data_IF_026060741484
#
_entry.id   IF_026060741484
#
_cell.length_a   1.000
_cell.length_b   1.000
_cell.length_c   1.000
_cell.angle_alpha   90.00
_cell.angle_beta   90.00
_cell.angle_gamma   90.00
#
_symmetry.space_group_name_H-M   'P 1'
#
loop_
_entity.id
_entity.type
_entity.pdbx_description
1 polymer ?
#
# COMPACT_ATOMS: atom_id res chain seq x y z
N UNK A 1 -8.21 -8.17 20.54
CA UNK A 1 -9.24 -7.63 19.47
C UNK A 1 -8.74 -6.77 18.18
N UNK A 2 -8.71 -7.05 16.65
CA UNK A 2 -8.05 -6.39 15.99
C UNK A 2 -9.50 -6.36 15.12
N UNK A 3 -9.15 -4.37 14.80
CA UNK A 3 -10.29 -4.25 13.19
C UNK A 3 -9.23 -4.07 12.32
N UNK A 4 -9.74 -4.67 11.13
CA UNK A 4 -9.62 -4.61 9.89
C UNK A 4 -10.27 -3.72 9.00
N UNK A 5 -9.97 -2.12 9.03
CA UNK A 5 -10.73 -1.49 8.28
C UNK A 5 -10.13 -1.24 6.41
N UNK A 6 -11.37 -1.84 5.61
CA UNK A 6 -11.52 -1.76 4.52
C UNK A 6 -12.54 -0.92 3.86
N UNK A 7 -12.50 -0.55 2.95
CA UNK A 7 -13.07 1.24 1.64
C UNK A 7 -14.25 0.83 2.05
N UNK A 8 -15.77 -0.23 2.24
CA UNK A 8 -16.83 -0.19 2.65
C UNK A 8 -16.90 -0.43 4.19
N UNK A 9 -16.17 -0.46 5.37
CA UNK A 9 -16.65 -1.22 6.24
C UNK A 9 -15.35 -1.64 7.27
N UNK A 10 -15.42 -1.79 8.60
CA UNK A 10 -14.67 -2.67 9.43
C UNK A 10 -15.05 -4.39 9.75
N UNK A 11 -13.55 -4.75 9.77
CA UNK A 11 -13.58 -6.18 9.95
C UNK A 11 -13.34 -6.51 11.84
N UNK A 12 -13.94 -6.97 12.85
CA UNK A 12 -13.49 -7.05 14.20
C UNK A 12 -12.82 -8.91 14.10
N UNK A 13 -11.64 -9.04 14.49
CA UNK A 13 -11.40 -9.97 14.68
C UNK A 13 -10.66 -10.44 16.07
N UNK A 14 -10.72 -11.79 16.61
CA UNK A 14 -9.50 -12.31 17.40
C UNK A 14 -8.62 -12.93 16.64
N UNK A 15 -7.67 -13.08 17.38
CA UNK A 15 -6.52 -13.68 16.48
C UNK A 15 -6.81 -15.17 17.06
N UNK A 16 -6.46 -16.26 16.18
CA UNK A 16 -5.84 -17.48 16.43
C UNK A 16 -4.96 -17.66 15.59
N UNK A 17 -4.53 -19.22 15.30
CA UNK A 17 -3.18 -20.36 15.10
C UNK A 17 -4.11 -21.12 14.49
N UNK A 18 -3.75 -21.64 13.16
CA UNK A 18 -4.28 -23.29 12.89
C UNK A 18 -3.36 -23.49 11.41
N UNK A 19 -3.47 -25.22 11.31
CA UNK A 19 -2.79 -25.33 10.27
C UNK A 19 -3.37 -25.16 9.12
N UNK A 20 -2.85 -24.37 7.94
CA UNK A 20 -3.32 -24.01 6.58
C UNK A 20 -2.88 -25.46 5.88
N UNK A 21 -3.23 -25.90 4.59
CA UNK A 21 -2.52 -26.71 3.71
C UNK A 21 -1.02 -26.41 3.38
N UNK A 22 -0.82 -25.23 3.68
CA UNK A 22 1.17 -25.07 4.04
C UNK A 22 1.42 -24.69 5.66
N UNK A 23 1.25 -25.16 6.25
CA UNK A 23 1.81 -25.37 7.41
C UNK A 23 0.82 -24.38 8.59
N UNK A 24 1.43 -24.59 10.04
CA UNK A 24 0.94 -24.01 10.87
C UNK A 24 1.32 -22.06 10.70
N UNK A 25 0.41 -21.66 10.67
CA UNK A 25 -0.22 -19.73 10.74
C UNK A 25 -1.23 -19.50 11.51
N UNK A 26 -0.62 -17.78 11.67
CA UNK A 26 -1.69 -16.99 12.92
C UNK A 26 -2.35 -16.45 11.62
N UNK A 27 -4.04 -16.29 12.02
CA UNK A 27 -4.77 -15.40 11.52
C UNK A 27 -6.22 -14.94 12.22
N UNK A 28 -6.82 -14.16 11.67
CA UNK A 28 -7.81 -13.46 11.99
C UNK A 28 -9.43 -14.01 12.24
N UNK A 29 -9.45 -14.31 12.94
CA UNK A 29 -11.03 -15.04 12.90
C UNK A 29 -12.15 -14.05 13.39
N UNK A 30 -13.11 -13.70 12.17
CA UNK A 30 -13.93 -12.82 12.05
C UNK A 30 -14.63 -13.04 13.57
N UNK A 31 -14.67 -12.32 14.14
CA UNK A 31 -15.97 -12.01 15.46
C UNK A 31 -16.83 -11.63 15.57
N UNK A 32 -16.94 -10.02 14.72
CA UNK A 32 -18.10 -9.22 14.49
C UNK A 32 -17.30 -8.74 13.00
N UNK A 33 -18.36 -8.86 12.05
CA UNK A 33 -18.47 -8.13 10.72
C UNK A 33 -19.45 -7.09 10.68
N UNK A 34 -19.03 -5.65 9.98
CA UNK A 34 -20.03 -4.60 9.91
C UNK A 34 -19.98 -4.39 8.34
N UNK A 35 -21.06 -3.71 7.68
CA UNK A 35 -21.34 -3.45 6.45
C UNK A 35 -21.99 -4.39 5.43
N UNK A 36 -23.05 -4.49 4.74
CA UNK A 36 -23.71 -5.17 3.66
C UNK A 36 -22.72 -6.08 2.64
N UNK A 37 -21.69 -5.62 2.61
CA UNK A 37 -21.00 -6.36 1.16
C UNK A 37 -20.14 -7.60 1.94
N UNK A 38 -20.26 -7.79 2.98
CA UNK A 38 -19.80 -9.05 3.57
C UNK A 38 -21.11 -10.52 4.03
N UNK A 39 -22.35 -9.76 3.95
CA UNK A 39 -23.82 -10.20 3.98
C UNK A 39 -23.48 -11.37 2.41
N UNK A 40 -23.37 -10.04 1.61
CA UNK A 40 -23.71 -10.93 0.47
C UNK A 40 -22.23 -11.45 -0.05
N UNK A 41 -21.31 -11.76 0.18
CA UNK A 41 -19.86 -12.22 0.29
C UNK A 41 -20.27 -13.84 0.62
N UNK A 42 -20.97 -13.51 1.72
CA UNK A 42 -21.35 -14.68 2.06
C UNK A 42 -22.19 -15.82 1.66
N UNK A 43 -23.29 -15.15 0.74
CA UNK A 43 -23.91 -16.00 -0.13
C UNK A 43 -23.69 -16.18 -1.82
N UNK A 44 -22.15 -15.93 -1.70
CA UNK A 44 -21.66 -16.08 -2.79
C UNK A 44 -20.21 -17.17 -2.51
N UNK A 45 -20.80 -17.40 -1.30
CA UNK A 45 -19.41 -18.55 -0.54
C UNK A 45 -18.10 -18.19 -0.50
N UNK A 46 -17.61 -16.97 -0.35
CA UNK A 46 -16.32 -16.21 -0.20
C UNK A 46 -16.34 -16.19 1.37
N UNK A 47 -15.59 -17.08 2.11
CA UNK A 47 -15.68 -16.83 4.07
C UNK A 47 -14.69 -15.79 4.48
N UNK A 48 -13.86 -15.41 3.15
CA UNK A 48 -12.90 -14.45 3.86
C UNK A 48 -11.78 -13.50 2.63
N UNK A 49 -10.95 -13.05 3.65
CA UNK A 49 -9.87 -12.60 2.20
C UNK A 49 -8.37 -12.90 2.91
N UNK A 50 -7.49 -13.44 1.47
CA UNK A 50 -5.92 -13.33 1.79
C UNK A 50 -5.03 -12.13 1.41
N UNK A 51 -4.76 -11.28 2.23
CA UNK A 51 -3.95 -10.09 1.55
C UNK A 51 -2.93 -10.56 1.06
N UNK A 52 -2.53 -9.94 0.23
CA UNK A 52 -1.49 -10.87 -1.13
C UNK A 52 -0.22 -9.08 -1.29
N UNK A 53 -0.26 -8.28 -0.36
CA UNK A 53 0.56 -6.95 -0.35
C UNK A 53 2.02 -7.27 0.18
N UNK A 54 2.95 -6.38 -0.34
CA UNK A 54 4.34 -6.44 -0.32
C UNK A 54 4.73 -6.57 0.98
N UNK A 55 3.68 -5.56 1.85
CA UNK A 55 4.37 -5.38 3.08
C UNK A 55 3.09 -5.05 4.15
N UNK A 56 3.44 -4.20 5.46
CA UNK A 56 2.27 -3.95 6.71
C UNK A 56 1.58 -2.73 6.13
N UNK A 57 0.39 -2.36 6.13
CA UNK A 57 -0.30 -1.21 6.26
C UNK A 57 -0.30 -0.56 7.49
N UNK A 58 -0.31 0.68 7.89
CA UNK A 58 -0.28 1.68 8.28
C UNK A 58 -1.40 1.09 9.55
N UNK A 59 -2.64 0.39 9.25
CA UNK A 59 -3.49 0.37 9.92
C UNK A 59 -3.77 -1.36 10.50
N UNK A 60 -2.35 -2.06 9.92
CA UNK A 60 -2.06 -3.56 10.61
C UNK A 60 -1.41 -3.35 11.87
N UNK A 61 -2.37 -4.41 12.64
CA UNK A 61 -1.57 -5.07 13.87
C UNK A 61 -0.67 -5.50 14.04
N UNK A 62 0.07 -5.21 15.06
CA UNK A 62 1.61 -6.01 15.19
C UNK A 62 1.64 -7.51 15.29
N UNK A 63 0.39 -7.89 15.53
CA UNK A 63 -0.10 -9.24 15.15
C UNK A 63 -0.36 -9.77 13.68
N UNK A 64 -0.08 -8.83 12.68
CA UNK A 64 -0.94 -9.00 11.60
C UNK A 64 0.22 -9.91 10.79
N UNK A 65 0.53 -11.53 10.62
CA UNK A 65 1.11 -12.29 9.62
C UNK A 65 0.42 -12.02 8.20
N UNK A 66 1.73 -11.55 7.65
CA UNK A 66 1.00 -11.80 6.02
C UNK A 66 1.05 -12.93 5.16
N UNK A 67 0.45 -13.72 5.36
CA UNK A 67 0.51 -15.33 5.64
C UNK A 67 1.03 -15.35 4.36
N UNK A 68 0.15 -14.77 3.57
CA UNK A 68 0.40 -14.85 1.92
C UNK A 68 1.83 -14.67 1.28
N UNK A 69 2.58 -13.71 2.10
CA UNK A 69 3.78 -13.44 1.32
C UNK A 69 4.69 -14.34 1.94
N UNK A 70 4.23 -14.56 3.58
CA UNK A 70 5.17 -15.96 4.37
C UNK A 70 5.72 -16.86 3.43
N UNK A 71 3.99 -17.34 2.82
CA UNK A 71 3.93 -18.35 1.79
C UNK A 71 4.85 -18.41 0.88
N UNK A 72 4.84 -17.35 0.00
CA UNK A 72 5.75 -16.98 -1.38
C UNK A 72 6.95 -17.37 -0.79
N UNK A 73 7.27 -16.47 0.27
CA UNK A 73 8.76 -16.30 0.50
C UNK A 73 9.42 -17.70 0.89
N UNK A 74 8.74 -18.53 1.13
CA UNK A 74 9.06 -19.78 1.61
C UNK A 74 9.43 -20.71 0.06
N UNK A 75 8.63 -20.21 -0.91
CA UNK A 75 8.83 -21.07 -2.08
C UNK A 75 10.48 -20.99 -3.00
N UNK A 76 10.73 -21.73 -3.51
CA UNK A 76 11.88 -21.40 -4.21
C UNK A 76 12.57 -20.71 -5.38
N UNK A 77 11.14 -19.54 -5.37
CA UNK A 77 11.05 -18.80 -6.55
C UNK A 77 10.02 -17.34 -5.71
N UNK A 78 10.29 -16.87 -5.11
CA UNK A 78 9.54 -15.93 -4.05
C UNK A 78 8.30 -14.88 -5.15
N UNK A 79 7.89 -15.90 -6.16
CA UNK A 79 6.85 -15.44 -7.40
C UNK A 79 5.79 -16.05 -6.90
N UNK A 80 4.53 -14.66 -7.27
CA UNK A 80 2.78 -15.42 -7.90
C UNK A 80 2.74 -14.78 -9.03
N UNK A 81 1.40 -15.08 -9.65
CA UNK A 81 1.03 -15.14 -10.99
C UNK A 81 -0.72 -14.67 -10.62
N UNK A 82 -1.43 -13.95 -11.44
CA UNK A 82 -2.67 -13.56 -11.31
C UNK A 82 -3.63 -13.69 -13.08
N UNK A 83 -4.18 -14.55 -13.27
CA UNK A 83 -4.82 -14.33 -14.62
C UNK A 83 -6.25 -14.48 -14.27
N UNK A 84 -7.47 -13.76 -15.02
CA UNK A 84 -8.77 -13.90 -14.59
C UNK A 84 -9.14 -14.19 -15.94
N UNK A 85 -10.29 -14.83 -16.11
CA UNK A 85 -11.20 -14.30 -17.16
C UNK A 85 -12.34 -14.29 -16.77
N UNK A 86 -13.65 -13.61 -17.85
CA UNK A 86 -14.70 -13.77 -17.62
C UNK A 86 -15.86 -14.00 -16.38
N UNK A 87 -15.08 -15.08 -16.37
CA UNK A 87 -15.96 -16.45 -15.05
C UNK A 87 -15.25 -17.17 -14.21
N UNK A 88 -13.96 -17.14 -14.12
CA UNK A 88 -13.17 -17.54 -13.26
C UNK A 88 -11.44 -16.82 -13.05
N UNK A 89 -10.69 -17.16 -12.09
CA UNK A 89 -9.34 -16.50 -11.94
C UNK A 89 -8.10 -17.94 -11.44
N UNK A 90 -7.14 -17.34 -11.95
CA UNK A 90 -5.79 -18.66 -11.49
C UNK A 90 -4.59 -17.57 -10.64
N UNK A 91 -5.06 -18.29 -9.50
CA UNK A 91 -3.74 -18.14 -8.42
C UNK A 91 -2.49 -19.17 -9.14
N UNK A 92 -1.28 -18.77 -9.39
CA UNK A 92 -0.19 -19.60 -9.68
C UNK A 92 0.93 -19.48 -8.46
N UNK A 93 1.80 -19.84 -7.72
CA UNK A 93 2.54 -19.50 -7.16
C UNK A 93 3.95 -20.58 -7.73
N UNK A 94 4.94 -19.20 -7.61
CA UNK A 94 6.33 -20.26 -7.93
C UNK A 94 6.86 -19.39 -9.00
N UNK A 95 6.09 -18.97 -9.81
CA UNK A 95 6.34 -17.95 -10.82
C UNK A 95 4.95 -18.02 -12.22
N UNK A 96 5.18 -17.93 -13.58
CA UNK A 96 4.57 -17.50 -14.44
C UNK A 96 4.16 -19.04 -14.98
N UNK A 97 3.02 -18.97 -15.53
CA UNK A 97 2.16 -20.08 -16.08
C UNK A 97 2.60 -19.77 -17.73
N UNK A 98 3.14 -20.46 -18.35
CA UNK A 98 2.88 -20.27 -20.21
C UNK A 98 2.09 -20.48 -20.70
N UNK A 99 1.08 -20.96 -20.27
CA UNK A 99 -0.41 -20.70 -21.00
C UNK A 99 -1.28 -19.59 -20.95
N UNK A 100 -0.57 -18.86 -20.20
CA UNK A 100 -1.46 -17.36 -19.84
C UNK A 100 -1.14 -16.66 -20.60
N UNK A 101 0.38 -16.12 -20.93
CA UNK A 101 1.21 -15.53 -21.65
C UNK A 101 1.78 -16.06 -22.85
N UNK A 102 2.08 -15.82 -24.38
CA UNK A 102 2.94 -15.55 -25.09
C UNK A 102 3.92 -14.97 -25.58
N UNK A 103 3.78 -13.66 -24.72
CA UNK A 103 4.69 -12.43 -25.38
C UNK A 103 5.55 -12.11 -24.37
N UNK A 104 6.61 -11.45 -24.49
CA UNK A 104 7.52 -11.13 -23.19
C UNK A 104 7.29 -10.66 -21.96
N UNK A 105 7.49 -10.81 -20.73
CA UNK A 105 7.10 -10.19 -19.47
C UNK A 105 8.10 -8.81 -19.79
N UNK A 106 6.83 -7.76 -19.50
CA UNK A 106 7.82 -6.34 -18.87
C UNK A 106 7.82 -6.38 -17.88
N UNK A 107 8.96 -6.01 -17.30
CA UNK A 107 9.17 -5.79 -15.90
C UNK A 107 8.85 -4.07 -15.00
N UNK A 108 8.51 -4.13 -14.22
CA UNK A 108 8.43 -2.49 -13.61
C UNK A 108 8.94 -2.33 -12.03
N UNK A 109 9.45 -1.80 -11.73
CA UNK A 109 9.75 -1.18 -10.29
C UNK A 109 8.39 -0.93 -9.06
N UNK A 110 7.92 -1.43 -8.14
CA UNK A 110 7.57 -0.39 -7.12
C UNK A 110 8.14 0.36 -6.48
N UNK A 111 7.07 0.82 -5.73
CA UNK A 111 7.36 1.99 -5.22
C UNK A 111 7.60 1.13 -3.61
N UNK A 112 9.26 1.78 -3.33
CA UNK A 112 9.79 1.24 -2.08
C UNK A 112 8.63 1.72 -0.78
N UNK A 113 8.40 1.04 -0.14
CA UNK A 113 8.32 1.69 1.54
C UNK A 113 6.70 2.00 0.84
N UNK A 114 6.17 1.30 0.10
CA UNK A 114 4.47 0.90 0.30
C UNK A 114 4.17 0.00 0.63
N UNK A 115 2.64 -0.47 1.49
CA UNK A 115 2.42 -1.54 1.72
C UNK A 115 1.92 -2.73 0.36
N UNK A 116 1.46 -1.94 -0.76
CA UNK A 116 0.46 -2.60 -1.41
C UNK A 116 1.75 -2.44 -2.97
N UNK A 117 1.30 -3.04 -4.27
CA UNK A 117 1.86 -2.98 -5.41
C UNK A 117 1.81 -1.94 -6.15
N UNK A 118 2.16 -0.84 -5.81
CA UNK A 118 2.57 0.60 -6.22
C UNK A 118 3.25 0.88 -6.80
N UNK A 119 3.32 1.62 -7.67
CA UNK A 119 4.40 2.19 -9.52
C UNK A 119 4.39 3.66 -9.57
N UNK A 120 4.97 4.41 -10.33
CA UNK A 120 4.65 5.66 -11.17
C UNK A 120 3.67 5.34 -12.23
N UNK A 121 2.79 6.16 -11.97
CA UNK A 121 2.21 6.53 -13.23
C UNK A 121 2.27 7.86 -14.09
N UNK A 122 2.51 7.96 -15.50
CA UNK A 122 1.95 9.39 -15.74
C UNK A 122 1.15 10.60 -15.60
N UNK A 123 1.60 11.75 -15.94
CA UNK A 123 0.79 12.71 -15.73
C UNK A 123 -0.01 12.90 -16.61
N UNK A 124 -0.09 11.82 -17.27
CA UNK A 124 -1.44 11.68 -18.17
C UNK A 124 -2.06 10.44 -18.98
N UNK A 125 -3.57 10.60 -19.38
CA UNK A 125 -3.63 8.94 -20.02
C UNK A 125 -4.08 9.33 -21.11
N UNK A 126 -3.62 9.35 -22.35
CA UNK A 126 -3.85 9.06 -23.47
C UNK A 126 -5.11 8.56 -23.89
N UNK A 127 -6.04 8.87 -25.07
CA UNK A 127 -7.29 8.42 -25.74
C UNK A 127 -7.13 8.06 -27.29
N UNK A 128 -7.28 7.35 -27.97
CA UNK A 128 -7.08 6.79 -29.31
C UNK A 128 -8.45 6.54 -29.72
N UNK A 129 -8.71 7.33 -30.91
CA UNK A 129 -9.70 7.07 -31.99
C UNK A 129 -9.89 5.82 -32.31
N UNK A 130 -11.11 5.22 -32.49
CA UNK A 130 -11.45 3.52 -32.76
C UNK A 130 -10.45 3.08 -34.42
N UNK A 131 -9.40 2.03 -34.21
CA UNK A 131 -8.85 1.98 -34.97
C UNK A 131 -7.27 1.92 -34.84
N UNK A 132 -7.13 3.50 -33.96
CA UNK A 132 -5.91 3.70 -34.14
C UNK A 132 -4.75 2.68 -33.42
N UNK A 133 -3.69 2.70 -33.81
CA UNK A 133 -2.78 1.79 -33.55
C UNK A 133 -1.81 2.92 -32.24
N UNK A 134 -1.76 2.40 -30.85
CA UNK A 134 -1.05 3.35 -29.96
C UNK A 134 0.78 3.09 -30.46
N UNK A 135 1.14 2.51 -31.34
CA UNK A 135 2.44 2.10 -31.68
C UNK A 135 2.96 2.91 -32.60
N UNK A 136 1.95 3.11 -33.61
CA UNK A 136 2.19 3.81 -34.91
C UNK A 136 1.83 5.09 -34.78
N UNK A 137 0.32 5.45 -34.31
CA UNK A 137 0.49 6.75 -34.28
C UNK A 137 0.54 8.09 -33.88
N UNK A 138 0.37 9.40 -34.63
CA UNK A 138 1.70 10.44 -34.44
C UNK A 138 0.95 10.93 -33.37
N UNK A 139 2.41 11.22 -32.27
CA UNK A 139 1.60 11.91 -30.88
C UNK A 139 0.81 13.60 -31.24
N UNK A 140 0.56 14.18 -32.14
CA UNK A 140 -0.61 14.99 -33.04
C UNK A 140 -1.93 14.75 -32.96
N UNK A 141 -2.32 13.50 -33.61
CA UNK A 141 -3.47 12.71 -32.99
C UNK A 141 -4.24 12.14 -32.22
N UNK A 142 -3.34 11.94 -30.83
CA UNK A 142 -3.77 11.79 -29.70
C UNK A 142 -3.94 12.31 -28.94
N UNK A 143 -5.70 12.59 -28.37
CA UNK A 143 -5.54 13.07 -27.38
C UNK A 143 -5.74 12.79 -26.06
N UNK A 144 -5.45 13.18 -24.91
CA UNK A 144 -4.89 12.88 -23.44
C UNK A 144 -5.93 13.82 -22.59
N UNK A 145 -6.08 13.15 -21.57
CA UNK A 145 -6.22 14.08 -20.15
C UNK A 145 -5.35 14.00 -19.11
N UNK A 146 -4.97 15.01 -18.31
CA UNK A 146 -4.26 15.26 -17.30
C UNK A 146 -4.67 14.37 -16.26
N UNK A 147 -3.73 14.01 -14.97
CA UNK A 147 -3.65 13.39 -14.22
C UNK A 147 -3.15 14.17 -12.93
N UNK A 148 -2.90 14.36 -12.17
CA UNK A 148 -2.51 15.18 -10.67
C UNK A 148 -2.11 13.65 -9.97
N UNK A 149 -2.27 12.78 -9.87
CA UNK A 149 -1.92 11.77 -9.57
C UNK A 149 -1.11 11.06 -10.21
N UNK A 150 0.30 10.61 -9.58
CA UNK A 150 1.40 10.32 -9.97
C UNK A 150 1.73 8.55 -9.79
N UNK A 151 0.35 8.08 -9.22
CA UNK A 151 0.94 6.75 -8.21
C UNK A 151 -0.32 5.61 -8.89
N UNK A 152 -0.04 4.39 -9.13
CA UNK A 152 -1.16 2.98 -9.19
C UNK A 152 -0.99 1.93 -8.70
N UNK A 153 -2.02 1.80 -8.11
CA UNK A 153 -2.26 0.49 -6.97
C UNK A 153 -2.75 -0.53 -8.38
N UNK A 154 -1.83 -1.95 -8.28
CA UNK A 154 -2.43 -2.88 -8.93
C UNK A 154 -3.33 -4.31 -7.80
N UNK A 155 -4.91 -3.98 -7.71
CA UNK A 155 -5.39 -4.32 -6.73
C UNK A 155 -6.71 -5.18 -7.12
N UNK A 156 -6.19 -6.23 -6.85
CA UNK A 156 -7.51 -7.58 -7.37
C UNK A 156 -8.21 -7.92 -5.95
N UNK A 157 -8.17 -6.83 -5.02
CA UNK A 157 -9.46 -6.51 -3.71
C UNK A 157 -10.38 -5.77 -4.70
N UNK A 158 -9.99 -4.80 -5.74
CA UNK A 158 -11.14 -3.92 -6.14
C UNK A 158 -11.12 -3.88 -7.13
N UNK A 159 -12.59 -4.05 -7.69
CA UNK A 159 -13.35 -4.43 -9.11
C UNK A 159 -12.95 -3.11 -10.07
N UNK A 160 -13.12 -1.99 -10.09
CA UNK A 160 -13.44 -1.11 -10.97
C UNK A 160 -12.16 -0.19 -10.99
N UNK A 161 -11.48 1.06 -12.20
CA UNK A 161 -10.90 1.64 -11.79
C UNK A 161 -10.89 2.78 -11.43
N UNK A 162 -9.68 3.35 -10.36
CA UNK A 162 -10.29 4.63 -9.87
C UNK A 162 -8.91 5.17 -9.92
N UNK A 163 -9.49 6.50 -10.01
CA UNK A 163 -8.58 7.67 -10.71
C UNK A 163 -9.10 9.16 -9.89
N UNK A 164 -8.02 9.92 -10.62
CA UNK A 164 -8.06 11.65 -10.35
C UNK A 164 -9.55 11.86 -11.10
N UNK A 165 -10.54 13.29 -10.61
CA UNK A 165 -11.50 13.18 -10.55
C UNK A 165 -10.95 14.24 -12.01
N UNK A 166 -10.00 15.22 -12.31
CA UNK A 166 -9.70 15.56 -13.16
C UNK A 166 -8.98 14.94 -14.86
N UNK A 167 -9.08 13.61 -14.51
CA UNK A 167 -8.80 12.64 -15.60
C UNK A 167 -10.09 12.15 -15.93
N UNK A 168 -10.86 11.24 -14.81
CA UNK A 168 -12.11 10.23 -14.73
C UNK A 168 -13.43 11.23 -15.05
N UNK A 169 -13.26 12.24 -15.17
CA UNK A 169 -14.85 12.67 -15.42
C UNK A 169 -14.28 13.64 -17.19
N UNK A 170 -13.41 13.93 -17.63
CA UNK A 170 -13.40 14.55 -18.79
C UNK A 170 -13.02 12.45 -19.34
N UNK A 171 -12.85 11.60 -18.93
CA UNK A 171 -12.70 10.02 -20.07
C UNK A 171 -14.27 9.79 -19.88
N UNK A 172 -15.14 9.82 -18.95
CA UNK A 172 -16.52 9.46 -18.48
C UNK A 172 -17.22 10.69 -19.71
N UNK A 173 -17.01 12.08 -19.84
CA UNK A 173 -17.96 12.54 -20.70
C UNK A 173 -17.32 12.07 -22.41
N UNK A 174 -15.93 12.07 -22.55
CA UNK A 174 -15.68 11.30 -24.19
C UNK A 174 -16.45 9.99 -23.91
N UNK A 175 -16.59 9.16 -23.12
CA UNK A 175 -17.59 7.81 -23.29
C UNK A 175 -18.95 8.41 -23.33
N UNK A 176 -19.70 9.52 -23.39
CA UNK A 176 -20.76 9.75 -23.12
C UNK A 176 -21.65 9.40 -21.99
N UNK A 177 -20.94 8.95 -20.79
CA UNK A 177 -21.12 8.39 -19.60
C UNK A 177 -21.78 9.33 -19.42
N UNK A 178 -23.40 9.54 -18.56
CA UNK A 178 -24.19 10.28 -17.71
C UNK A 178 -23.66 10.48 -16.34
N UNK A 179 -22.97 11.76 -16.04
CA UNK A 179 -22.29 12.24 -14.83
C UNK A 179 -22.63 11.71 -13.15
N UNK A 180 -23.86 11.57 -13.58
CA UNK A 180 -24.18 10.70 -11.95
C UNK A 180 -24.70 9.99 -11.86
N UNK A 181 -24.45 8.76 -12.95
CA UNK A 181 -24.98 7.22 -12.52
C UNK A 181 -23.71 6.20 -13.26
N UNK A 182 -23.06 7.50 -14.17
CA UNK A 182 -22.13 6.48 -15.12
C UNK A 182 -22.86 5.23 -16.02
N UNK A 183 -24.16 5.62 -16.48
CA UNK A 183 -24.58 5.20 -17.67
C UNK A 183 -24.04 5.37 -19.09
N UNK A 184 -23.54 4.44 -19.86
CA UNK A 184 -23.52 4.99 -20.71
C UNK A 184 -24.57 4.14 -22.19
N UNK A 185 -24.70 4.80 -22.97
CA UNK A 185 -25.40 4.05 -24.22
C UNK A 185 -24.82 3.12 -24.84
N UNK A 186 -25.20 1.62 -24.80
CA UNK A 186 -24.54 0.57 -25.34
C UNK A 186 -24.14 0.58 -26.59
N UNK A 187 -25.36 1.28 -27.72
CA UNK A 187 -24.78 1.31 -28.93
C UNK A 187 -23.88 1.90 -29.49
N UNK A 188 -23.14 2.85 -28.65
CA UNK A 188 -22.00 3.86 -28.86
C UNK A 188 -20.52 2.90 -28.66
N UNK A 189 -20.63 1.86 -27.85
CA UNK A 189 -19.81 1.32 -27.58
C UNK A 189 -18.52 0.95 -28.69
N UNK A 190 -19.13 0.65 -29.78
CA UNK A 190 -18.62 0.27 -31.04
C UNK A 190 -17.92 1.23 -31.58
N UNK A 191 -18.02 2.44 -31.57
CA UNK A 191 -17.50 3.44 -31.64
C UNK A 191 -16.55 3.97 -30.96
N UNK A 192 -16.14 3.91 -29.72
CA UNK A 192 -15.53 4.12 -28.67
C UNK A 192 -13.50 3.42 -29.44
N UNK A 193 -12.82 4.38 -28.68
CA UNK A 193 -11.19 3.82 -29.26
C UNK A 193 -10.63 3.04 -27.84
N UNK A 194 -9.12 3.59 -27.61
CA UNK A 194 -9.16 3.13 -26.59
C UNK A 194 -8.40 3.62 -25.76
N UNK A 195 -8.33 3.65 -23.97
CA UNK A 195 -7.36 4.45 -23.09
C UNK A 195 -6.65 3.76 -23.20
N UNK A 196 -4.97 4.58 -22.95
CA UNK A 196 -3.77 4.01 -22.56
C UNK A 196 -3.28 4.54 -21.53
N UNK A 197 -3.28 3.78 -20.34
CA UNK A 197 -1.75 4.14 -19.17
C UNK A 197 -1.22 4.01 -19.58
N UNK A 198 0.25 4.96 -19.23
CA UNK A 198 1.94 4.94 -19.56
C UNK A 198 2.36 4.86 -18.33
N UNK A 199 2.93 3.47 -17.81
CA UNK A 199 4.10 3.37 -16.32
C UNK A 199 5.33 3.30 -17.16
N UNK A 200 6.41 4.26 -16.04
CA UNK A 200 7.91 4.03 -16.49
C UNK A 200 8.05 4.90 -17.21
N UNK A 201 9.09 4.50 -18.25
CA UNK A 201 9.49 5.67 -19.18
C UNK A 201 10.71 6.05 -18.50
N UNK A 202 11.10 6.11 -17.29
CA UNK A 202 12.49 6.58 -17.38
C UNK A 202 13.75 5.38 -16.82
N UNK A 203 14.91 6.02 -16.71
CA UNK A 203 16.39 5.12 -16.66
C UNK A 203 16.30 4.35 -15.99
N UNK A 204 14.88 3.84 -14.83
CA UNK A 204 15.26 2.57 -14.50
C UNK A 204 13.61 2.37 -14.42
N UNK A 205 12.97 2.50 -15.16
CA UNK A 205 11.84 1.49 -15.61
C UNK A 205 11.51 1.75 -16.95
N UNK A 206 11.36 0.53 -18.09
CA UNK A 206 10.96 0.38 -19.37
C UNK A 206 9.42 1.13 -19.84
N UNK A 207 9.44 2.14 -20.68
CA UNK A 207 8.02 2.42 -21.03
C UNK A 207 7.00 1.56 -20.84
N UNK A 208 6.42 1.33 -20.18
CA UNK A 208 5.00 0.70 -20.53
C UNK A 208 3.72 1.37 -20.78
N UNK A 209 3.29 0.63 -21.99
CA UNK A 209 1.65 1.25 -22.32
C UNK A 209 0.64 0.18 -22.14
N UNK A 210 -0.03 0.59 -21.16
CA UNK A 210 -1.41 -0.44 -20.60
C UNK A 210 -2.71 0.05 -21.50
N UNK A 211 -3.18 -0.68 -22.98
CA UNK A 211 -4.39 -0.62 -23.55
C UNK A 211 -5.36 -1.21 -22.71
N UNK A 212 -6.37 -0.54 -22.88
CA UNK A 212 -7.60 -0.82 -22.26
C UNK A 212 -8.91 -0.54 -23.61
N UNK A 213 -9.21 -1.38 -23.95
CA UNK A 213 -10.27 -1.82 -24.92
C UNK A 213 -11.79 -1.26 -24.58
N UNK A 214 -12.24 -0.82 -25.39
CA UNK A 214 -13.98 -1.09 -24.25
C UNK A 214 -14.58 -1.75 -23.52
N UNK A 215 -14.06 -3.27 -24.12
CA UNK A 215 -13.93 -4.22 -23.49
C UNK A 215 -13.77 -4.28 -21.63
N UNK A 216 -12.75 -3.50 -21.41
CA UNK A 216 -12.34 -3.52 -20.28
C UNK A 216 -12.55 -2.19 -19.53
N UNK A 217 -13.28 -1.26 -19.93
CA UNK A 217 -13.56 0.37 -19.44
C UNK A 217 -15.16 0.49 -19.37
N UNK A 218 -15.62 -0.21 -20.28
CA UNK A 218 -17.12 -0.36 -20.19
C UNK A 218 -17.40 -1.73 -19.62
N UNK A 219 -19.18 -1.61 -18.17
CA UNK A 219 -19.78 -2.64 -17.86
C UNK A 219 -20.66 -3.01 -19.14
N UNK A 220 -20.90 -4.36 -19.46
CA UNK A 220 -21.95 -4.61 -20.54
C UNK A 220 -21.37 -4.63 -21.89
N UNK A 221 -22.22 -5.06 -23.21
CA UNK A 221 -21.91 -5.17 -24.33
C UNK A 221 -22.94 -4.22 -25.03
N UNK A 222 -22.68 -4.18 -26.55
CA UNK A 222 -23.43 -3.33 -27.18
C UNK A 222 -24.94 -4.08 -27.32
N UNK A 223 -24.69 -5.02 -27.27
CA UNK A 223 -26.23 -5.34 -27.02
C UNK A 223 -27.20 -5.50 -25.90
N UNK A 224 -26.36 -5.26 -24.81
CA UNK A 224 -27.41 -5.04 -23.59
C UNK A 224 -27.96 -4.10 -23.16
N UNK A 225 -29.03 -3.79 -22.67
CA UNK A 225 -29.94 -3.30 -22.47
C UNK A 225 -29.48 -1.77 -21.59
N UNK A 226 -28.43 -2.22 -20.34
CA UNK A 226 -27.69 -1.18 -19.86
C UNK A 226 -26.05 -1.64 -19.66
N UNK A 227 -25.11 -0.31 -20.03
CA UNK A 227 -23.71 -0.18 -20.05
C UNK A 227 -23.75 0.72 -19.19
N UNK A 228 -22.33 0.36 -17.93
CA UNK A 228 -21.95 1.52 -17.63
C UNK A 228 -20.09 1.62 -17.60
N UNK A 229 -19.54 2.97 -17.34
CA UNK A 229 -18.34 3.33 -17.04
C UNK A 229 -18.19 2.06 -15.63
N UNK A 230 -16.85 1.62 -15.91
CA UNK A 230 -16.00 0.95 -15.06
C UNK A 230 -14.84 2.04 -14.24
N UNK A 231 -14.77 3.48 -14.69
CA UNK A 231 -13.65 4.43 -14.22
C UNK A 231 -14.90 5.33 -13.38
N UNK A 232 -13.91 5.44 -11.96
CA UNK A 232 -14.40 5.88 -10.53
C UNK A 232 -13.75 6.91 -10.23
N UNK A 233 -14.29 8.14 -9.88
CA UNK A 233 -13.07 9.20 -8.93
C UNK A 233 -12.81 8.44 -7.50
N UNK A 234 -11.80 8.75 -7.15
CA UNK A 234 -11.01 8.16 -6.24
C UNK A 234 -11.57 9.03 -5.10
N UNK A 235 -11.55 9.08 -3.80
CA UNK A 235 -12.24 9.98 -2.65
C UNK A 235 -11.31 10.64 -2.23
N UNK A 236 -11.28 12.08 -1.80
CA UNK A 236 -10.00 13.02 -1.56
C UNK A 236 -9.00 12.24 -0.85
N UNK A 237 -9.06 11.51 0.11
CA UNK A 237 -8.30 11.02 1.26
C UNK A 237 -7.28 9.76 0.32
N UNK A 238 -7.30 9.62 -0.43
CA UNK A 238 -6.49 8.66 -1.36
C UNK A 238 -5.87 9.32 -2.22
N UNK A 239 -4.10 9.05 -2.51
CA UNK A 239 -3.64 9.79 -3.48
C UNK A 239 -2.99 9.29 -4.59
N UNK A 240 -3.63 8.71 -5.00
CA UNK A 240 -3.65 6.70 -6.05
C UNK A 240 -4.56 6.89 -6.58
N UNK A 241 -4.21 6.54 -8.45
CA UNK A 241 -5.35 5.63 -9.22
C UNK A 241 -5.01 4.11 -8.46
N UNK A 242 -6.07 3.33 -8.61
CA UNK A 242 -6.41 1.93 -8.71
C UNK A 242 -6.99 1.36 -9.76
N UNK A 243 -5.82 0.37 -10.15
CA UNK A 243 -5.90 -0.61 -11.54
C UNK A 243 -7.00 -2.01 -10.92
N UNK A 244 -7.99 -1.83 -10.61
CA UNK A 244 -8.69 -3.16 -10.08
C UNK A 244 -9.03 -4.18 -11.46
N UNK A 245 -9.57 -5.24 -11.32
CA UNK A 245 -10.06 -6.44 -11.95
C UNK A 245 -10.08 -5.99 -13.60
N UNK A 246 -11.02 -4.94 -13.98
CA UNK A 246 -11.14 -4.10 -15.29
C UNK A 246 -9.69 -4.15 -15.80
N UNK A 247 -8.91 -3.60 -15.42
CA UNK A 247 -7.01 -3.75 -15.94
C UNK A 247 -6.41 -5.38 -15.65
N UNK A 248 -6.74 -5.93 -14.18
CA UNK A 248 -6.05 -6.64 -14.20
C UNK A 248 -6.66 -8.14 -14.56
N UNK A 249 -7.33 -8.04 -15.89
CA UNK A 249 -8.33 -8.87 -16.95
C UNK A 249 -7.79 -9.09 -17.90
N UNK A 250 -6.97 -7.55 -18.77
CA UNK A 250 -6.63 -7.18 -19.81
C UNK A 250 -5.46 -7.89 -20.04
N UNK A 251 -4.23 -7.83 -18.65
CA UNK A 251 -3.04 -8.46 -18.56
C UNK A 251 -2.84 -9.77 -17.87
N UNK A 252 -1.74 -10.47 -18.18
CA UNK A 252 -1.56 -11.49 -17.25
C UNK A 252 -0.21 -10.57 -16.15
N UNK A 253 -0.73 -10.50 -15.05
CA UNK A 253 0.51 -10.28 -14.11
C UNK A 253 0.99 -10.33 -13.20
N UNK A 254 2.40 -10.36 -12.58
CA UNK A 254 3.56 -11.40 -12.39
C UNK A 254 3.66 -10.81 -11.38
N UNK A 255 4.03 -11.06 -9.92
CA UNK A 255 4.57 -10.01 -8.42
C UNK A 255 5.98 -11.23 -7.94
N UNK A 256 6.94 -10.13 -8.06
CA UNK A 256 7.92 -11.10 -7.15
C UNK A 256 8.59 -9.96 -6.06
N UNK A 257 8.15 -11.07 -4.90
CA UNK A 257 8.56 -10.40 -3.78
C UNK A 257 9.58 -10.17 -2.85
N UNK A 258 10.61 -10.82 -3.60
CA UNK A 258 11.91 -10.72 -3.36
C UNK A 258 12.86 -9.20 -3.82
N UNK A 259 11.90 -8.98 -4.75
CA UNK A 259 12.82 -7.76 -5.89
C UNK A 259 11.77 -6.81 -5.86
N UNK A 260 10.65 -6.67 -5.50
CA UNK A 260 9.48 -5.74 -5.23
C UNK A 260 8.97 -5.30 -6.61
N UNK A 261 8.61 -6.01 -7.40
CA UNK A 261 8.46 -5.80 -8.98
C UNK A 261 7.48 -6.56 -9.13
N UNK A 262 6.50 -5.59 -10.17
CA UNK A 262 5.44 -6.27 -10.91
C UNK A 262 5.68 -6.62 -13.15
N UNK A 263 5.48 -8.18 -12.92
CA UNK A 263 5.84 -8.30 -14.24
C UNK A 263 4.52 -8.33 -14.95
N UNK A 264 4.33 -7.66 -16.44
CA UNK A 264 2.62 -7.27 -16.72
C UNK A 264 3.53 -8.19 -18.64
N UNK A 265 2.30 -9.09 -18.76
CA UNK A 265 2.31 -9.45 -20.19
C UNK A 265 1.03 -9.51 -20.96
N UNK A 266 1.04 -9.43 -22.24
CA UNK A 266 -0.11 -9.44 -22.44
C UNK A 266 -1.00 -10.85 -22.56
N UNK A 267 -2.47 -10.92 -21.82
CA UNK A 267 -3.34 -11.97 -21.69
C UNK A 267 -3.23 -12.90 -22.80
N UNK A 268 -2.88 -14.03 -22.95
CA UNK A 268 -3.62 -14.66 -23.63
C UNK A 268 -5.05 -15.71 -23.95
N UNK A 269 -6.01 -15.37 -24.39
CA UNK A 269 -7.26 -15.12 -24.47
C UNK A 269 -7.88 -16.64 -24.96
N UNK A 270 -7.19 -17.34 -25.45
CA UNK A 270 -7.50 -18.46 -25.70
C UNK A 270 -6.89 -19.58 -24.73
N UNK A 271 -6.21 -19.52 -23.25
CA UNK A 271 -6.13 -20.49 -22.79
C UNK A 271 -7.74 -20.70 -21.99
N UNK A 272 -7.23 -22.09 -22.31
CA UNK A 272 -8.53 -22.60 -21.32
C UNK A 272 -7.81 -23.60 -19.76
N UNK A 273 -8.96 -23.71 -18.85
CA UNK A 273 -8.13 -24.42 -17.67
C UNK A 273 -9.40 -25.21 -18.20
N UNK A 274 -9.35 -27.00 -18.51
CA UNK A 274 -9.73 -27.59 -18.90
C UNK A 274 -10.51 -28.74 -17.46
N UNK A 275 -9.42 -28.41 -16.09
CA UNK A 275 -9.83 -28.79 -15.08
C UNK A 275 -9.64 -27.95 -14.40
N UNK A 276 -10.75 -27.27 -13.10
CA UNK A 276 -10.37 -26.50 -11.86
C UNK A 276 -9.87 -26.75 -11.15
N UNK A 277 -8.68 -27.63 -11.18
CA UNK A 277 -7.90 -28.27 -10.57
C UNK A 277 -6.91 -26.85 -10.58
N UNK A 278 -7.00 -26.59 -8.98
CA UNK A 278 -5.63 -25.74 -8.06
C UNK A 278 -4.82 -26.93 -8.36
N UNK A 279 -3.57 -26.44 -9.12
CA UNK A 279 -2.66 -26.81 -9.55
C UNK A 279 -1.89 -26.94 -7.89
N UNK A 280 -1.86 -27.75 -7.75
CA UNK A 280 -1.04 -28.19 -6.54
C UNK A 280 -0.91 -29.49 -6.39
N UNK A 281 -0.11 -30.33 -7.41
CA UNK A 281 1.41 -31.10 -7.35
C UNK A 281 2.28 -31.03 -7.90
N UNK A 282 3.45 -30.55 -7.41
CA UNK A 282 4.74 -30.65 -8.54
C UNK A 282 4.80 -29.31 -9.19
N UNK A 283 5.80 -28.74 -7.99
CA UNK A 283 6.47 -27.17 -8.48
C UNK A 283 6.77 -27.34 -9.73
N UNK A 284 6.76 -26.66 -10.47
CA UNK A 284 6.78 -26.87 -12.09
C UNK A 284 8.09 -26.54 -12.16
N UNK A 285 8.90 -27.74 -12.93
CA UNK A 285 10.35 -27.48 -13.09
C UNK A 285 10.40 -26.37 -14.26
N UNK A 286 10.00 -25.94 -14.48
CA UNK A 286 9.90 -24.62 -15.71
C UNK A 286 10.29 -23.44 -15.03
N UNK A 287 9.54 -22.93 -13.55
CA UNK A 287 9.80 -21.98 -13.39
C UNK A 287 11.09 -20.69 -12.68
N UNK A 288 12.05 -21.07 -12.99
CA UNK A 288 13.23 -20.40 -13.08
C UNK A 288 14.12 -19.61 -14.11
N UNK A 289 14.19 -20.42 -15.37
CA UNK A 289 14.38 -20.25 -16.18
C UNK A 289 13.91 -18.78 -17.05
N UNK A 290 12.38 -18.74 -16.95
CA UNK A 290 12.02 -17.83 -17.62
C UNK A 290 12.25 -15.72 -17.14
N UNK A 291 11.97 -16.30 -15.30
CA UNK A 291 11.85 -15.68 -14.77
C UNK A 291 13.65 -14.61 -14.79
N UNK A 292 14.20 -15.84 -14.61
CA UNK A 292 15.56 -15.38 -14.68
C UNK A 292 16.18 -14.42 -15.79
N UNK A 293 15.97 -15.14 -17.40
CA UNK A 293 16.21 -14.92 -18.17
C UNK A 293 15.18 -13.59 -18.54
N UNK A 294 13.97 -13.55 -18.15
CA UNK A 294 13.68 -12.21 -18.52
C UNK A 294 14.12 -10.99 -17.20
N UNK A 295 14.51 -10.89 -16.52
CA UNK A 295 15.12 -10.18 -15.63
C UNK A 295 16.70 -9.89 -16.03
N UNK A 296 17.31 -10.66 -16.72
CA UNK A 296 18.83 -10.35 -17.07
C UNK A 296 18.69 -9.51 -18.82
N UNK A 297 17.68 -9.59 -19.09
CA UNK A 297 16.97 -8.53 -20.36
C UNK A 297 16.71 -7.19 -19.34
N UNK A 298 16.43 -7.03 -18.54
CA UNK A 298 16.42 -5.80 -17.60
C UNK A 298 17.30 -4.43 -17.88
N UNK A 299 17.53 -3.31 -18.52
CA UNK A 299 18.78 -2.00 -18.28
C UNK A 299 19.21 -2.56 -16.99
N UNK A 300 20.65 -2.40 -16.97
CA UNK A 300 21.74 -2.67 -15.70
C UNK A 300 20.90 -1.73 -14.91
N UNK A 301 21.17 -0.45 -15.28
CA UNK A 301 20.31 0.44 -14.52
C UNK A 301 18.99 0.24 -13.53
N UNK A 302 17.95 -0.74 -14.44
CA UNK A 302 16.43 -1.18 -14.09
C UNK A 302 16.55 -2.16 -13.08
N UNK A 303 17.99 -2.83 -13.28
CA UNK A 303 17.72 -4.38 -12.47
C UNK A 303 17.58 -3.83 -11.06
N UNK A 304 16.70 -5.03 -10.49
CA UNK A 304 15.86 -4.89 -9.04
C UNK A 304 17.16 -5.21 -7.96
N UNK A 305 17.52 -4.39 -6.89
CA UNK A 305 18.09 -4.97 -5.76
C UNK A 305 17.18 -6.24 -4.93
N UNK A 306 17.57 -6.79 -4.01
CA UNK A 306 16.40 -7.72 -3.20
C UNK A 306 16.19 -6.58 -2.70
N UNK A 307 14.94 -6.59 -2.31
CA UNK A 307 14.07 -6.21 -1.30
C UNK A 307 14.33 -5.90 -0.02
N UNK A 308 15.25 -7.20 0.66
CA UNK A 308 15.86 -7.30 1.74
C UNK A 308 17.65 -6.64 1.75
N UNK A 309 18.47 -6.42 0.38
CA UNK A 309 19.29 -6.01 0.46
C UNK A 309 19.17 -4.26 0.17
N UNK A 310 17.87 -3.67 -0.21
CA UNK A 310 17.17 -2.64 0.00
C UNK A 310 16.98 -2.43 1.44
N UNK A 311 17.55 -1.24 2.17
CA UNK A 311 17.22 -1.13 3.73
C UNK A 311 15.71 -0.91 3.60
N UNK A 312 15.27 -1.46 4.58
CA UNK A 312 13.83 -1.56 4.84
C UNK A 312 13.76 0.49 4.83
N UNK A 313 12.43 1.03 4.41
CA UNK A 313 12.46 2.44 4.48
C UNK A 313 13.31 3.14 5.68
N UNK A 314 14.49 3.60 5.64
CA UNK A 314 15.34 3.84 6.16
C UNK A 314 15.95 3.61 7.94
N UNK A 315 16.55 3.67 8.63
CA UNK A 315 17.22 2.34 8.62
C UNK A 315 16.94 2.18 9.88
N UNK A 316 17.60 0.66 10.86
CA UNK A 316 17.60 0.24 11.88
C UNK A 316 18.58 0.94 12.63
N UNK A 317 18.82 2.57 12.32
CA UNK A 317 19.64 3.59 12.94
C UNK A 317 19.09 4.00 14.28
N UNK A 318 17.56 4.32 13.87
CA UNK A 318 16.83 4.94 15.30
C UNK A 318 16.04 3.85 16.02
N UNK A 319 16.45 3.68 17.31
CA UNK A 319 16.43 2.91 18.70
C UNK A 319 15.16 4.10 19.64
N UNK A 320 14.55 3.24 20.04
CA UNK A 320 12.86 3.94 20.99
C UNK A 320 14.14 3.33 22.35
N UNK A 321 14.16 3.81 23.48
CA UNK A 321 14.86 3.63 25.19
C UNK A 321 13.51 4.31 25.70
N UNK A 322 13.67 3.61 26.81
CA UNK A 322 13.50 4.65 28.04
C UNK A 322 14.34 6.02 27.95
N UNK A 323 14.04 6.98 28.39
CA UNK A 323 14.71 8.16 28.98
C UNK A 323 15.83 8.29 29.89
N UNK A 324 17.21 8.49 29.83
CA UNK A 324 17.95 8.42 31.15
C UNK A 324 18.28 10.00 31.65
N UNK A 325 19.01 10.49 32.28
CA UNK A 325 19.68 11.85 32.68
C UNK A 325 20.14 12.40 31.65
N UNK A 326 21.09 11.19 31.10
CA UNK A 326 22.16 11.43 30.02
C UNK A 326 21.16 12.33 28.60
N UNK A 327 19.91 12.25 28.52
CA UNK A 327 19.35 12.65 27.22
C UNK A 327 18.95 13.55 27.35
N UNK A 328 18.69 14.69 28.92
CA UNK A 328 17.96 15.61 28.80
C UNK A 328 18.35 16.62 28.56
N UNK A 329 20.27 16.95 28.58
CA UNK A 329 20.82 18.19 27.45
C UNK A 329 20.13 17.89 25.98
N UNK A 330 19.83 17.29 25.33
CA UNK A 330 19.19 17.09 23.93
C UNK A 330 17.64 17.12 23.96
N UNK A 331 16.84 16.48 24.78
CA UNK A 331 15.85 16.95 25.25
C UNK A 331 15.23 18.20 25.43
N UNK A 332 15.79 18.92 26.39
CA UNK A 332 16.10 20.44 26.68
C UNK A 332 16.15 20.99 25.29
N UNK A 333 17.31 21.02 24.70
CA UNK A 333 17.69 21.54 22.82
C UNK A 333 16.51 20.93 22.21
N UNK A 334 15.79 20.09 22.18
CA UNK A 334 14.64 20.24 20.97
C UNK A 334 13.24 20.97 21.60
N UNK A 335 13.04 20.77 23.00
CA UNK A 335 11.97 21.78 23.52
C UNK A 335 12.37 23.26 23.33
N UNK A 336 13.47 23.62 23.24
CA UNK A 336 13.75 25.00 23.74
C UNK A 336 13.89 25.50 22.21
N UNK A 337 14.14 24.93 21.29
CA UNK A 337 13.44 25.12 19.59
C UNK A 337 12.41 25.40 19.62
N UNK A 338 11.51 24.29 19.73
CA UNK A 338 10.34 24.25 20.12
C UNK A 338 9.87 25.75 20.24
N UNK A 339 9.92 25.93 21.55
CA UNK A 339 9.43 27.06 22.36
C UNK A 339 9.79 28.28 21.50
N UNK A 340 11.01 28.41 20.80
CA UNK A 340 11.57 29.24 19.94
C UNK A 340 10.60 29.71 18.31
N UNK A 341 10.41 28.51 17.90
CA UNK A 341 9.85 28.80 16.60
C UNK A 341 8.64 28.54 16.69
N UNK A 342 7.55 28.34 17.22
CA UNK A 342 6.44 26.90 17.36
C UNK A 342 5.45 27.49 18.52
N UNK A 343 3.76 27.63 17.91
CA UNK A 343 2.84 28.22 19.03
C UNK A 343 1.80 26.95 19.67
N UNK A 344 2.69 26.03 19.71
CA UNK A 344 2.01 24.40 19.88
C UNK A 344 3.02 24.60 21.23
N UNK A 345 3.73 25.00 21.70
CA UNK A 345 4.05 24.94 23.36
C UNK A 345 4.07 26.19 23.82
N UNK A 346 3.19 26.39 25.01
CA UNK A 346 2.22 27.60 25.90
C UNK A 346 3.27 28.07 26.50
N UNK A 347 4.83 27.82 26.60
CA UNK A 347 6.11 28.36 27.37
C UNK A 347 6.30 30.03 26.72
N UNK A 348 6.57 30.86 27.45
CA UNK A 348 6.90 32.31 27.27
C UNK A 348 8.56 32.22 27.09
N UNK A 349 9.47 31.25 27.65
CA UNK A 349 10.82 31.45 27.50
C UNK A 349 11.35 29.82 27.69
N UNK A 350 12.20 29.76 27.61
CA UNK A 350 13.43 28.48 27.09
C UNK A 350 13.60 27.99 28.44
N UNK A 351 13.06 26.73 28.57
CA UNK A 351 13.43 25.75 29.91
C UNK A 351 14.86 25.84 30.20
N UNK A 352 15.16 25.95 31.34
CA UNK A 352 16.74 25.83 32.08
C UNK A 352 16.74 24.71 31.89
N UNK A 353 18.08 24.05 32.37
CA UNK A 353 18.56 22.81 32.21
C UNK A 353 18.05 22.50 33.96
N UNK A 354 18.01 23.12 34.85
CA UNK A 354 17.17 22.61 36.27
C UNK A 354 16.02 22.30 36.24
N UNK A 355 14.78 23.14 35.44
CA UNK A 355 13.63 22.47 35.19
C UNK A 355 13.39 21.86 34.63
N UNK A 356 14.31 21.48 33.46
CA UNK A 356 14.55 20.05 32.35
C UNK A 356 14.78 19.08 33.63
N UNK A 357 15.48 18.81 34.36
CA UNK A 357 16.01 17.83 35.58
C UNK A 357 14.81 17.43 36.59
N UNK A 358 14.29 18.84 36.87
CA UNK A 358 13.34 18.61 37.94
C UNK A 358 12.27 17.72 37.39
N UNK A 359 11.74 18.43 35.81
CA UNK A 359 10.35 17.99 35.25
C UNK A 359 10.90 16.43 34.93
N UNK A 360 11.51 15.93 34.53
CA UNK A 360 12.28 14.51 34.26
C UNK A 360 12.12 13.45 35.55
N UNK A 361 12.61 14.28 37.07
CA UNK A 361 13.06 13.38 38.16
C UNK A 361 11.16 13.55 38.82
N UNK A 362 10.26 14.32 38.43
CA UNK A 362 9.49 14.13 38.67
C UNK A 362 8.07 13.56 37.86
N UNK A 363 8.33 13.39 36.86
CA UNK A 363 7.81 12.63 36.10
C UNK A 363 7.88 11.15 35.90
N UNK A 364 8.91 10.63 36.38
CA UNK A 364 9.65 9.37 36.57
C UNK A 364 8.93 9.12 37.62
N UNK A 365 8.85 9.76 39.30
CA UNK A 365 8.49 9.58 40.53
C UNK A 365 6.88 9.62 40.42
N UNK A 366 6.09 10.34 39.47
CA UNK A 366 4.71 10.12 39.24
C UNK A 366 4.23 9.00 38.71
N UNK A 367 5.48 8.19 38.10
CA UNK A 367 5.25 6.62 37.58
C UNK A 367 4.84 7.10 35.73
N UNK A 368 4.93 8.18 34.80
CA UNK A 368 4.77 8.48 33.61
C UNK A 368 5.92 8.03 32.81
N UNK A 369 6.11 7.57 31.77
CA UNK A 369 6.76 6.94 30.92
C UNK A 369 7.56 7.99 30.24
N UNK A 370 8.93 8.44 29.81
CA UNK A 370 9.61 9.01 28.82
C UNK A 370 10.35 8.50 27.90
N UNK A 371 10.04 8.23 26.79
CA UNK A 371 10.99 7.61 25.57
C UNK A 371 11.63 8.58 24.61
N UNK A 372 12.78 8.16 24.59
CA UNK A 372 13.71 8.69 23.43
C UNK A 372 13.82 7.61 21.96
N UNK A 373 13.61 8.40 21.35
CA UNK A 373 14.17 8.32 19.84
C UNK A 373 15.50 8.50 19.50
N UNK A 374 16.77 7.54 19.73
CA UNK A 374 18.05 7.93 19.22
C UNK A 374 18.60 7.25 17.80
N UNK A 375 19.52 8.39 17.47
CA UNK A 375 20.83 7.51 16.38
C UNK A 375 21.78 7.38 16.45
N UNK A 376 22.65 7.00 15.96
CA UNK A 376 24.38 7.54 15.52
C UNK A 376 24.63 8.47 14.70
N UNK A 377 25.91 8.74 14.55
CA UNK A 377 26.02 10.32 13.79
C UNK A 377 27.20 8.46 13.47
N UNK A 378 27.16 8.96 12.27
CA UNK A 378 28.16 7.93 11.28
C UNK A 378 29.60 8.28 11.59
N UNK A 379 30.28 9.52 11.81
CA UNK A 379 31.39 9.90 11.96
C UNK A 379 31.69 10.14 13.16
N UNK A 380 31.36 9.35 14.17
CA UNK A 380 31.42 9.78 15.87
C UNK A 380 30.87 8.93 16.51
N UNK A 381 30.39 7.98 15.57
CA UNK A 381 29.57 6.89 16.80
C UNK A 381 28.51 7.33 17.84
N UNK A 382 28.55 8.59 17.52
CA UNK A 382 27.78 9.03 18.87
C UNK A 382 26.29 9.03 19.19
N UNK A 383 25.44 8.44 20.01
CA UNK A 383 24.10 8.51 20.14
C UNK A 383 23.24 9.99 20.41
N UNK A 384 22.81 10.30 19.49
CA UNK A 384 21.84 11.13 19.30
C UNK A 384 20.38 11.41 19.49
N UNK A 385 19.80 12.09 20.17
CA UNK A 385 18.50 12.03 20.94
C UNK A 385 17.91 12.86 19.13
N UNK A 386 16.92 12.18 18.95
CA UNK A 386 16.33 12.73 17.19
C UNK A 386 14.49 12.97 17.84
N UNK A 387 14.23 12.86 18.55
CA UNK A 387 12.88 13.09 19.21
C UNK A 387 12.62 12.34 20.59
N UNK A 388 12.09 12.76 21.20
CA UNK A 388 11.14 12.48 22.58
C UNK A 388 9.72 12.73 22.81
N UNK A 389 9.31 11.41 23.66
CA UNK A 389 7.65 11.35 24.21
C UNK A 389 7.60 11.12 25.06
N UNK A 390 6.60 11.61 25.85
CA UNK A 390 6.27 11.57 27.64
C UNK A 390 5.15 11.53 27.92
N UNK A 391 4.62 10.75 28.95
CA UNK A 391 2.96 11.26 29.13
C UNK A 391 3.48 11.73 30.84
N UNK A 392 2.45 12.57 31.25
CA UNK A 392 2.14 13.35 31.98
C UNK A 392 0.68 13.67 32.71
N UNK A 393 0.69 13.96 33.80
CA UNK A 393 -0.80 14.06 34.87
C UNK A 393 -1.38 15.01 33.85
N UNK A 394 -2.76 14.70 33.28
CA UNK A 394 -3.68 15.48 32.60
C UNK A 394 -4.31 16.97 33.57
N UNK A 395 -4.64 16.97 35.18
CA UNK A 395 -5.27 17.38 35.59
C UNK A 395 -5.27 17.22 36.96
N UNK A 396 -4.55 18.04 38.14
CA UNK A 396 -4.82 17.54 39.46
C UNK A 396 -6.51 17.05 40.32
N UNK A 397 -6.90 16.42 39.82
CA UNK A 397 -8.29 15.89 40.32
C UNK A 397 -8.09 14.23 40.69
N UNK A 398 -8.31 13.66 41.51
CA UNK A 398 -8.53 12.31 42.02
C UNK A 398 -9.38 11.79 41.03
N UNK A 399 -10.20 12.50 40.28
CA UNK A 399 -11.16 11.57 38.92
C UNK A 399 -10.47 11.36 37.69
N UNK A 400 -9.01 12.06 37.44
CA UNK A 400 -8.41 12.27 36.58
C UNK A 400 -7.04 11.37 36.40
N UNK A 401 -6.71 10.60 37.72
CA UNK A 401 -5.75 9.77 37.95
C UNK A 401 -5.54 8.22 37.01
N UNK A 402 -6.47 8.05 36.11
CA UNK A 402 -6.63 7.19 34.74
C UNK A 402 -6.31 8.25 33.39
N UNK A 403 -6.28 9.12 33.62
CA UNK A 403 -6.00 10.34 32.61
C UNK A 403 -4.47 10.29 32.19
N UNK A 404 -4.17 10.84 31.17
CA UNK A 404 -2.52 11.03 30.88
C UNK A 404 -2.77 12.33 29.71
N UNK A 405 -1.84 13.24 29.90
CA UNK A 405 -1.63 13.90 28.51
C UNK A 405 0.23 13.47 28.44
N UNK A 406 -0.28 13.52 27.02
CA UNK A 406 1.44 13.06 26.37
C UNK A 406 1.29 14.03 25.84
N UNK A 407 3.35 14.42 25.96
CA UNK A 407 4.06 15.58 24.84
C UNK A 407 4.97 14.35 23.95
N UNK A 408 4.78 15.21 22.55
CA UNK A 408 5.78 14.76 21.26
C UNK A 408 6.26 15.54 20.83
N UNK A 409 7.73 15.19 20.41
CA UNK A 409 8.58 16.55 19.95
C UNK A 409 9.58 15.51 19.10
N UNK A 410 9.45 16.03 18.00
CA UNK A 410 11.04 15.32 16.96
C UNK A 410 11.77 16.66 16.61
N UNK A 411 13.29 16.45 17.21
CA UNK A 411 14.33 17.29 16.37
C UNK A 411 14.03 17.47 14.77
N UNK A 412 14.26 18.77 14.50
CA UNK A 412 13.52 19.31 13.36
C UNK A 412 14.31 18.86 11.71
N UNK A 413 15.95 18.34 12.36
CA UNK A 413 16.46 17.90 10.98
C UNK A 413 15.95 16.14 11.13
N UNK A 414 15.37 15.82 11.83
CA UNK A 414 14.66 14.48 11.84
C UNK A 414 13.12 13.97 11.69
N UNK A 415 12.40 15.45 11.23
CA UNK A 415 11.61 15.35 10.94
C UNK A 415 11.28 14.42 9.85
N UNK A 416 9.40 14.00 9.38
CA UNK A 416 9.14 13.92 8.39
C UNK A 416 9.89 12.05 7.91
N UNK A 417 10.30 11.35 8.94
CA UNK A 417 10.71 10.21 8.93
C UNK A 417 10.06 9.12 9.69
N UNK A 418 8.77 9.58 9.91
CA UNK A 418 8.14 8.60 10.95
C UNK A 418 8.25 8.57 12.55
N UNK A 419 9.17 9.16 12.83
CA UNK A 419 9.67 9.11 14.15
C UNK A 419 8.62 9.31 15.35
N UNK A 420 7.54 10.22 14.78
CA UNK A 420 6.78 10.27 15.61
C UNK A 420 5.41 9.36 15.94
N UNK A 421 4.75 8.65 15.26
CA UNK A 421 4.14 7.69 15.28
C UNK A 421 4.96 6.50 15.77
N UNK A 422 6.04 6.46 15.88
CA UNK A 422 6.81 5.14 16.38
C UNK A 422 7.15 5.30 17.93
N UNK A 423 7.20 7.01 18.07
CA UNK A 423 7.63 7.17 19.94
C UNK A 423 6.15 7.23 20.07
N UNK A 424 4.90 7.93 19.75
CA UNK A 424 3.17 7.58 20.43
C UNK A 424 3.03 6.49 20.49
N UNK A 425 3.40 5.28 19.65
CA UNK A 425 3.28 3.98 19.72
C UNK A 425 3.63 3.35 20.90
N UNK A 426 5.25 3.39 21.09
CA UNK A 426 5.43 2.74 22.28
C UNK A 426 4.86 3.54 23.81
N UNK A 427 4.62 4.65 23.44
CA UNK A 427 3.97 5.71 25.06
C UNK A 427 2.98 4.44 25.02
N UNK A 428 1.77 4.44 23.87
CA UNK A 428 0.19 3.94 24.09
C UNK A 428 0.76 2.97 24.36
N UNK A 429 1.42 1.50 24.31
CA UNK A 429 1.79 0.60 24.66
C UNK A 429 1.59 0.50 25.96
N UNK A 430 2.75 1.38 26.40
CA UNK A 430 3.30 1.51 28.17
C UNK A 430 2.26 2.32 29.11
N UNK A 431 1.45 2.79 28.12
CA UNK A 431 0.06 3.42 28.95
C UNK A 431 -0.64 2.77 29.55
N UNK A 432 -1.27 1.90 28.23
CA UNK A 432 -2.51 0.75 28.30
C UNK A 432 -1.61 -0.17 29.68
N UNK A 433 -0.11 -0.45 29.82
CA UNK A 433 0.60 -1.36 30.62
C UNK A 433 0.42 -0.98 32.25
N UNK A 434 0.10 0.20 32.44
CA UNK A 434 0.12 1.56 33.37
C UNK A 434 -1.50 1.40 34.08
N UNK A 435 -2.07 0.91 33.18
CA UNK A 435 -3.57 1.26 33.35
C UNK A 435 -4.40 2.29 33.25
N UNK A 436 -3.57 3.25 32.24
CA UNK A 436 -4.19 4.64 31.88
C UNK A 436 -5.64 4.16 30.94
N UNK A 437 -6.69 5.19 30.99
CA UNK A 437 -7.76 4.93 30.41
C UNK A 437 -8.37 5.44 29.24
N UNK A 438 -7.20 6.86 29.34
CA UNK A 438 -7.88 7.82 28.82
C UNK A 438 -6.77 8.60 28.44
N UNK A 439 -5.48 8.88 26.98
CA UNK A 439 -4.69 10.09 26.86
C UNK A 439 -5.03 10.81 25.91
N UNK A 440 -4.62 12.35 26.67
CA UNK A 440 -5.15 13.30 26.23
C UNK A 440 -3.96 13.83 24.93
#
# INVERSE_FOLDING_TARGET
MIAVRYTEGVIRTQLASDVITLGTRTFGLATDISGDSFLLAKEINVPGFLGASQGRFESDSDYSTHIFSEIVKELPIPVFSLAFTESWGTLTLGGPDPIFHSKPITWINTLKGEAGWVTHLSSHVDIYAKGADPKTTPDSEIDYVRTDLDRVWFDSGTTYIWGDERAVKPLNEWMGADPLTGQVNCSTIPSLGSIVFSIGGNEDNPLLRLELSPAEYIIGKSTSHRCFTALNVVESSKNHWIFGLHVLKAFYTIYHYEYGIIGIAPYNVTATNPAGKAVVPGIHKVLDQEVKESLQRMPSSATPSKMNDIPAPIPSTYKIRPATEQDLPQINGIVNHEIAVSINNFNYGPRSEQDGFAWFRATIAGGYPIFVATTTVAETEEEIVAGYSSLGSFRQKDGYRFTAEYSLYIHHEHRQRGLGKRLLKDLLIEAKRRNFHSII
#
